data_IF_627210375435
#
_entry.id   IF_627210375435
#
_cell.length_a   1.000
_cell.length_b   1.000
_cell.length_c   1.000
_cell.angle_alpha   90.00
_cell.angle_beta   90.00
_cell.angle_gamma   90.00
#
_symmetry.space_group_name_H-M   'P 1'
#
loop_
_entity.id
_entity.type
_entity.pdbx_description
1 polymer ?
#
# COMPACT_ATOMS: atom_id res chain seq x y z
N UNK A 1 13.53 -16.70 25.68
CA UNK A 1 12.27 -15.68 26.11
C UNK A 1 12.16 -14.79 25.96
N UNK A 2 10.99 -13.80 24.68
CA UNK A 2 10.86 -12.42 24.09
C UNK A 2 10.88 -11.55 25.46
N UNK A 3 11.65 -10.90 25.53
CA UNK A 3 11.57 -9.49 26.72
C UNK A 3 10.77 -8.67 26.57
N UNK A 4 9.57 -9.04 26.94
CA UNK A 4 8.20 -8.52 27.12
C UNK A 4 8.12 -7.14 27.68
N UNK A 5 9.34 -6.56 27.93
CA UNK A 5 9.61 -4.99 27.82
C UNK A 5 9.34 -3.99 26.76
N UNK A 6 9.80 -4.80 25.48
CA UNK A 6 9.68 -4.26 23.91
C UNK A 6 8.12 -3.93 23.58
N UNK A 7 7.39 -4.77 24.21
CA UNK A 7 5.50 -4.12 23.84
C UNK A 7 5.16 -3.23 24.69
N UNK A 8 5.69 -2.44 25.45
CA UNK A 8 5.58 -1.30 26.20
C UNK A 8 5.83 0.02 25.50
N UNK A 9 5.92 0.18 24.22
CA UNK A 9 6.15 1.75 23.49
C UNK A 9 4.58 2.30 23.35
N UNK A 10 4.88 3.19 24.34
CA UNK A 10 3.08 3.89 23.92
C UNK A 10 3.23 4.06 22.31
N UNK A 11 1.07 3.70 21.89
CA UNK A 11 0.99 3.88 20.88
C UNK A 11 0.87 5.49 20.84
N UNK A 12 1.10 5.87 19.55
CA UNK A 12 0.81 7.40 19.11
C UNK A 12 -0.26 7.40 18.45
N UNK A 13 -0.76 8.65 19.31
CA UNK A 13 -1.74 9.27 18.58
C UNK A 13 -2.60 9.58 17.30
N UNK A 14 -3.32 9.34 17.02
CA UNK A 14 -3.35 10.26 15.37
C UNK A 14 -4.56 11.29 15.36
N UNK A 15 -3.83 11.78 14.31
CA UNK A 15 -4.83 13.41 13.85
C UNK A 15 -5.54 12.99 12.46
N UNK A 16 -6.52 14.20 12.53
CA UNK A 16 -7.00 14.17 11.08
C UNK A 16 -5.80 15.33 9.95
N UNK A 17 -5.54 15.03 9.30
CA UNK A 17 -4.82 15.67 8.29
C UNK A 17 -6.24 16.67 7.77
N UNK A 18 -6.97 16.79 7.58
CA UNK A 18 -7.63 17.76 7.40
C UNK A 18 -7.96 18.89 7.83
N UNK A 19 -9.32 18.42 9.55
CA UNK A 19 -9.42 19.21 10.52
C UNK A 19 -8.35 19.32 11.63
N UNK A 20 -7.30 18.96 11.87
CA UNK A 20 -6.60 18.77 12.73
C UNK A 20 -6.80 17.95 14.20
N UNK A 21 -8.20 17.31 13.91
CA UNK A 21 -9.15 16.59 15.34
C UNK A 21 -7.86 15.37 15.73
N UNK A 22 -7.77 15.83 16.88
CA UNK A 22 -7.17 14.28 17.48
C UNK A 22 -7.84 13.41 17.73
N UNK A 23 -7.36 12.17 17.69
CA UNK A 23 -7.92 10.65 18.33
C UNK A 23 -6.79 10.29 19.11
N UNK A 24 -7.03 9.75 19.97
CA UNK A 24 -6.24 9.34 20.91
C UNK A 24 -5.83 7.86 21.18
N UNK A 25 -4.72 7.32 21.01
CA UNK A 25 -3.86 6.25 21.01
C UNK A 25 -4.50 5.20 21.69
N UNK A 26 -4.62 3.83 21.06
CA UNK A 26 -5.50 3.05 21.61
C UNK A 26 -7.04 2.90 21.41
N UNK A 27 -7.39 3.52 21.01
CA UNK A 27 -8.66 3.74 20.86
C UNK A 27 -9.17 2.51 19.66
N UNK A 28 -10.35 2.48 19.19
CA UNK A 28 -10.89 1.69 17.80
C UNK A 28 -11.58 2.74 16.96
N UNK A 29 -11.27 4.07 16.87
CA UNK A 29 -11.35 5.04 16.26
C UNK A 29 -11.15 4.58 14.95
N UNK A 30 -11.62 4.42 13.55
CA UNK A 30 -11.15 4.60 12.39
C UNK A 30 -11.35 5.49 11.28
N UNK A 31 -11.79 6.96 11.49
CA UNK A 31 -11.71 7.70 11.02
C UNK A 31 -11.73 9.11 11.86
N UNK A 32 -12.05 10.12 11.47
CA UNK A 32 -12.13 11.02 11.99
C UNK A 32 -13.35 11.41 12.79
N UNK A 33 -13.62 11.73 13.73
CA UNK A 33 -15.05 12.10 14.10
C UNK A 33 -15.96 13.18 13.91
N UNK A 34 -14.73 13.81 13.05
CA UNK A 34 -15.79 15.13 12.29
C UNK A 34 -16.22 15.32 11.12
N UNK A 35 -14.98 14.66 10.23
CA UNK A 35 -15.03 15.19 8.91
C UNK A 35 -15.17 12.72 8.59
N UNK A 36 -15.01 12.31 9.32
CA UNK A 36 -15.14 10.82 8.34
C UNK A 36 -13.90 10.83 8.02
N UNK A 37 -12.81 11.17 7.03
CA UNK A 37 -11.59 11.12 6.83
C UNK A 37 -11.08 10.23 7.50
N UNK A 38 -9.50 9.95 6.29
CA UNK A 38 -8.39 8.94 6.89
C UNK A 38 -7.72 9.62 8.02
N UNK A 39 -7.41 9.23 9.28
CA UNK A 39 -6.25 9.51 9.97
C UNK A 39 -5.02 9.07 9.54
N UNK A 40 -4.22 10.18 10.24
CA UNK A 40 -2.52 10.06 10.25
C UNK A 40 -2.15 10.05 11.67
N UNK A 41 -0.72 9.50 11.92
CA UNK A 41 0.19 8.83 12.85
C UNK A 41 0.72 10.18 13.05
N UNK A 42 0.91 10.98 14.44
CA UNK A 42 1.55 11.57 15.63
C UNK A 42 2.85 11.19 16.07
N UNK A 43 3.82 10.66 14.50
CA UNK A 43 4.79 9.75 14.94
C UNK A 43 6.07 10.27 13.91
N UNK A 44 6.88 10.86 15.15
CA UNK A 44 8.39 11.00 14.11
C UNK A 44 9.23 10.21 14.29
N UNK A 45 9.20 9.23 13.74
CA UNK A 45 10.52 8.27 13.50
C UNK A 45 11.96 8.86 13.09
N UNK A 46 12.64 8.11 14.15
CA UNK A 46 14.51 7.98 13.67
C UNK A 46 14.82 6.73 12.97
N UNK A 47 14.89 7.02 11.33
CA UNK A 47 15.77 6.01 10.42
C UNK A 47 17.21 5.37 11.61
N UNK A 48 17.39 4.40 11.06
CA UNK A 48 18.61 4.05 12.14
C UNK A 48 19.92 3.84 10.69
N UNK A 49 20.88 4.60 10.99
CA UNK A 49 21.82 4.38 10.05
C UNK A 49 22.24 2.91 9.41
N UNK A 50 23.10 2.89 7.76
CA UNK A 50 22.85 2.02 7.24
C UNK A 50 23.84 0.81 8.02
N UNK A 51 24.71 1.14 8.63
CA UNK A 51 25.82 0.40 9.11
C UNK A 51 24.88 -0.30 10.51
N UNK A 52 24.06 -0.09 11.34
CA UNK A 52 23.42 -0.45 12.15
C UNK A 52 22.47 -1.73 11.73
N UNK A 53 22.19 -1.70 9.97
CA UNK A 53 21.00 -2.81 10.01
C UNK A 53 21.70 -3.98 9.74
N UNK A 54 23.47 -4.30 9.61
CA UNK A 54 24.06 -5.79 9.28
C UNK A 54 23.41 -6.48 10.68
N UNK A 55 23.17 -7.99 10.52
CA UNK A 55 22.87 -8.35 11.01
C UNK A 55 21.40 -8.89 11.81
N UNK A 56 20.69 -7.43 11.71
CA UNK A 56 19.40 -7.64 11.74
C UNK A 56 18.29 -8.71 10.92
N UNK A 57 17.63 -9.05 11.54
CA UNK A 57 15.87 -9.76 10.60
C UNK A 57 16.14 -9.50 9.17
N UNK A 58 16.12 -10.64 8.77
CA UNK A 58 15.46 -10.52 6.76
C UNK A 58 14.02 -10.11 6.72
N UNK A 59 13.50 -9.18 7.43
CA UNK A 59 12.33 -8.65 7.89
C UNK A 59 11.95 -7.12 7.38
N UNK A 60 10.80 -6.75 7.06
CA UNK A 60 10.27 -5.51 7.47
C UNK A 60 10.92 -4.51 8.53
N UNK A 61 10.84 -5.67 9.77
CA UNK A 61 10.78 -5.51 10.90
C UNK A 61 12.35 -4.99 11.78
N UNK A 62 13.71 -5.51 10.36
CA UNK A 62 14.76 -4.67 10.81
C UNK A 62 14.65 -3.33 10.81
N UNK A 63 13.90 -2.31 10.18
CA UNK A 63 13.58 -0.84 10.52
C UNK A 63 12.55 -0.60 11.75
N UNK A 64 12.89 -1.40 12.67
CA UNK A 64 12.17 -0.56 13.65
C UNK A 64 11.72 0.52 14.26
N UNK A 65 12.78 1.04 14.47
CA UNK A 65 13.23 2.66 14.59
C UNK A 65 12.40 3.03 13.92
N UNK A 66 11.71 2.74 12.59
CA UNK A 66 11.13 3.84 11.87
C UNK A 66 9.44 3.59 11.74
N UNK A 67 9.44 2.03 12.49
CA UNK A 67 7.72 1.87 12.77
C UNK A 67 7.23 2.11 13.94
N UNK A 68 6.05 2.39 14.05
CA UNK A 68 4.99 2.94 15.20
C UNK A 68 4.92 1.69 16.16
N UNK A 69 5.27 0.63 15.93
CA UNK A 69 5.16 -0.78 16.72
C UNK A 69 6.45 -1.68 16.67
N UNK A 70 7.24 -1.67 18.08
CA UNK A 70 8.37 -2.04 18.18
C UNK A 70 8.66 -4.05 17.82
N UNK A 71 7.76 -4.85 18.14
CA UNK A 71 8.42 -6.33 18.13
C UNK A 71 6.92 -7.17 17.45
N UNK A 72 7.16 -7.59 16.55
CA UNK A 72 6.46 -8.32 16.23
C UNK A 72 5.78 -9.61 16.72
N UNK A 73 4.39 -10.14 16.38
CA UNK A 73 4.32 -11.32 17.30
C UNK A 73 3.63 -11.97 16.24
N UNK A 74 3.54 -11.27 15.22
CA UNK A 74 2.37 -12.22 14.05
C UNK A 74 3.20 -12.12 12.40
N UNK A 75 4.47 -12.25 12.46
CA UNK A 75 5.44 -11.95 10.84
C UNK A 75 4.92 -13.31 10.91
N UNK A 76 5.61 -13.01 9.34
CA UNK A 76 5.11 -14.50 8.13
C UNK A 76 7.15 -14.03 7.36
N UNK A 77 7.69 -13.42 7.95
CA UNK A 77 9.30 -12.67 7.03
C UNK A 77 8.81 -12.01 5.94
N UNK A 78 7.49 -11.07 6.14
CA UNK A 78 7.47 -10.31 5.04
C UNK A 78 8.60 -8.90 4.94
N UNK A 79 8.78 -8.41 4.07
CA UNK A 79 9.56 -7.70 3.27
C UNK A 79 10.88 -8.34 3.06
N UNK A 80 12.43 -7.30 2.51
CA UNK A 80 13.46 -7.58 2.21
C UNK A 80 13.36 -8.48 1.25
N UNK A 81 12.13 -8.10 -0.12
CA UNK A 81 12.45 -8.81 -1.36
C UNK A 81 13.57 -7.95 -2.29
N UNK A 82 13.58 -9.13 -3.57
CA UNK A 82 14.66 -8.98 -4.12
C UNK A 82 14.36 -7.55 -4.96
N UNK A 83 16.00 -6.76 -5.33
CA UNK A 83 15.74 -5.88 -6.43
C UNK A 83 16.34 -6.61 -7.92
N UNK A 84 16.03 -6.42 -8.84
CA UNK A 84 16.40 -6.91 -9.58
C UNK A 84 16.18 -5.69 -10.84
N UNK A 85 17.73 -6.04 -11.52
CA UNK A 85 17.36 -4.58 -12.61
C UNK A 85 16.72 -5.46 -13.88
N UNK A 86 15.46 -4.51 -14.64
CA UNK A 86 15.15 -4.80 -15.72
C UNK A 86 15.16 -4.76 -17.10
N UNK A 87 16.50 -3.01 -16.96
CA UNK A 87 17.03 -2.53 -17.77
C UNK A 87 18.23 -1.62 -17.56
N UNK A 88 19.19 -1.07 -17.88
CA UNK A 88 19.92 -0.01 -17.80
C UNK A 88 19.08 1.04 -17.05
N UNK A 89 19.43 1.22 -15.79
CA UNK A 89 19.02 2.30 -14.93
C UNK A 89 17.31 2.15 -14.28
N UNK A 90 17.12 0.80 -14.85
CA UNK A 90 15.58 1.08 -14.48
C UNK A 90 15.59 -0.49 -13.83
N UNK A 91 15.20 -0.92 -11.98
CA UNK A 91 15.13 -2.09 -11.62
C UNK A 91 13.57 -2.35 -10.89
N UNK A 92 13.45 -3.39 -10.67
CA UNK A 92 12.12 -3.82 -9.66
C UNK A 92 12.09 -4.25 -8.50
N UNK A 93 11.35 -3.84 -7.35
CA UNK A 93 11.10 -4.79 -6.74
C UNK A 93 10.27 -5.57 -6.46
N UNK A 94 10.67 -6.41 -5.91
CA UNK A 94 9.56 -7.94 -6.52
C UNK A 94 8.54 -8.48 -4.93
N UNK A 95 7.80 -7.38 -4.83
CA UNK A 95 6.93 -7.57 -3.54
C UNK A 95 6.24 -8.35 -4.22
N UNK A 96 5.68 -9.20 -5.10
CA UNK A 96 4.53 -10.26 -5.34
C UNK A 96 5.64 -11.64 -4.79
N UNK A 97 6.69 -11.23 -4.13
CA UNK A 97 7.01 -12.67 -2.91
C UNK A 97 6.98 -12.56 -2.46
N UNK A 98 6.13 -11.82 -1.26
CA UNK A 98 5.51 -11.39 0.09
C UNK A 98 4.97 -13.29 0.09
N UNK A 99 4.78 -13.05 1.38
CA UNK A 99 3.69 -14.36 2.12
C UNK A 99 2.75 -14.37 1.25
N UNK A 100 1.64 -13.62 1.24
CA UNK A 100 0.74 -13.42 0.83
C UNK A 100 0.73 -13.05 -1.16
N UNK A 101 1.46 -13.11 -1.56
CA UNK A 101 1.87 -13.09 -2.71
C UNK A 101 1.26 -11.00 -3.57
N UNK A 102 1.70 -10.66 -2.16
CA UNK A 102 1.82 -8.92 -2.91
C UNK A 102 2.34 -7.99 -1.32
N UNK A 103 3.03 -6.76 -2.37
CA UNK A 103 3.07 -5.61 -1.09
C UNK A 103 2.25 -5.70 -0.05
N UNK A 104 0.70 -5.67 0.51
CA UNK A 104 -0.27 -5.50 0.85
C UNK A 104 0.69 -6.16 2.32
N UNK A 105 1.55 -6.95 2.24
CA UNK A 105 1.56 -7.85 3.57
C UNK A 105 2.29 -6.75 4.45
N UNK A 106 3.29 -5.86 4.22
CA UNK A 106 3.94 -4.48 4.49
C UNK A 106 3.20 -3.78 5.86
N UNK A 107 2.09 -3.57 4.88
CA UNK A 107 1.09 -2.90 6.01
C UNK A 107 -0.09 -3.35 6.61
N UNK A 108 -0.62 -5.13 6.23
CA UNK A 108 -0.95 -6.07 6.54
C UNK A 108 -0.92 -6.61 8.35
N UNK A 109 0.33 -6.94 8.13
CA UNK A 109 1.35 -7.06 9.47
C UNK A 109 1.05 -6.35 10.39
N UNK A 110 1.13 -5.27 10.54
CA UNK A 110 1.21 -3.50 11.29
C UNK A 110 -0.43 -3.52 11.70
N UNK A 111 -1.45 -3.78 10.95
CA UNK A 111 -2.44 -3.49 11.53
C UNK A 111 -3.01 -5.01 12.44
N UNK A 112 -2.52 -6.05 12.01
CA UNK A 112 -2.91 -7.49 12.89
C UNK A 112 -1.78 -7.07 14.61
N UNK A 113 -0.91 -6.76 14.28
CA UNK A 113 -0.20 -6.21 15.62
C UNK A 113 -0.75 -5.21 16.19
N UNK A 114 -1.09 -4.62 15.63
CA UNK A 114 -2.27 -2.86 16.23
C UNK A 114 -3.54 -3.39 16.98
N UNK A 115 -4.04 -4.22 15.99
CA UNK A 115 -5.21 -5.11 16.79
C UNK A 115 -4.86 -6.24 17.83
N UNK A 116 -3.93 -7.05 17.50
CA UNK A 116 -3.57 -7.84 19.04
C UNK A 116 -3.47 -6.55 20.51
N UNK A 117 -2.62 -5.29 20.15
CA UNK A 117 -2.90 -4.53 21.43
C UNK A 117 -4.18 -4.00 21.59
N UNK A 118 -4.93 -3.63 20.98
CA UNK A 118 -5.77 -2.71 21.30
C UNK A 118 -7.35 -4.30 21.49
N UNK A 119 -6.84 -5.42 21.85
CA UNK A 119 -7.99 -6.46 21.94
C UNK A 119 -9.21 -6.19 21.57
N UNK A 120 -9.61 -6.25 19.93
CA UNK A 120 -10.92 -6.25 19.70
C UNK A 120 -11.50 -7.50 19.90
N UNK A 121 -12.48 -7.23 20.27
CA UNK A 121 -13.53 -8.74 19.81
C UNK A 121 -13.55 -9.16 18.53
N UNK A 122 -13.55 -8.08 17.58
CA UNK A 122 -13.72 -8.61 15.84
C UNK A 122 -12.82 -7.31 15.48
N UNK A 123 -12.12 -8.20 14.08
CA UNK A 123 -11.64 -7.02 12.69
C UNK A 123 -12.09 -7.40 11.46
N UNK A 124 -12.27 -6.04 10.86
CA UNK A 124 -13.27 -6.15 9.61
C UNK A 124 -12.47 -5.91 8.49
N UNK A 125 -12.37 -6.14 7.28
CA UNK A 125 -11.79 -5.43 5.83
C UNK A 125 -12.95 -5.75 5.05
N UNK A 126 -12.75 -4.42 3.99
CA UNK A 126 -13.32 -4.38 3.03
C UNK A 126 -13.41 -4.56 1.18
N UNK A 127 -11.73 -5.59 1.22
CA UNK A 127 -11.05 -5.81 0.24
C UNK A 127 -11.09 -7.13 -0.33
N UNK A 128 -11.62 -7.50 -1.29
CA UNK A 128 -11.90 -8.80 -2.05
C UNK A 128 -10.36 -8.79 -2.75
N UNK A 129 -9.29 -7.70 -2.95
CA UNK A 129 -8.33 -8.70 -3.36
C UNK A 129 -7.35 -8.58 -2.47
N UNK A 130 -6.21 -8.41 -2.92
CA UNK A 130 -4.59 -8.48 -2.03
C UNK A 130 -4.71 -7.64 -0.81
N UNK A 131 -5.45 -6.69 -0.17
CA UNK A 131 -5.41 -6.14 0.83
C UNK A 131 -6.74 -7.39 2.07
N UNK A 132 -7.64 -7.46 1.35
CA UNK A 132 -8.18 -8.61 2.04
C UNK A 132 -7.74 -9.71 2.56
N UNK A 133 -7.06 -10.26 1.08
CA UNK A 133 -6.40 -11.70 1.63
C UNK A 133 -5.42 -11.24 2.65
N UNK A 134 -4.66 -10.66 2.52
CA UNK A 134 -2.99 -10.20 3.63
C UNK A 134 -3.80 -10.14 5.04
N UNK A 135 -4.57 -8.88 5.08
CA UNK A 135 -5.18 -8.95 6.34
C UNK A 135 -6.06 -10.25 6.95
N UNK A 136 -6.68 -11.27 6.21
CA UNK A 136 -7.42 -12.30 6.39
C UNK A 136 -5.72 -13.22 6.87
N UNK A 137 -4.90 -13.64 5.81
CA UNK A 137 -3.45 -14.14 6.67
C UNK A 137 -2.87 -13.70 8.28
N UNK A 138 -2.67 -12.62 8.04
CA UNK A 138 -2.53 -11.97 9.21
C UNK A 138 -3.33 -12.05 10.52
N UNK A 139 -4.28 -12.29 9.95
CA UNK A 139 -5.34 -12.01 11.10
C UNK A 139 -5.09 -13.69 11.79
N UNK A 140 -5.45 -14.51 10.84
CA UNK A 140 -5.31 -16.14 11.25
C UNK A 140 -3.59 -16.05 11.55
N UNK A 141 -3.05 -15.88 11.48
CA UNK A 141 -1.60 -15.66 12.12
C UNK A 141 -1.80 -15.62 13.68
N UNK A 142 -2.40 -14.12 14.09
CA UNK A 142 -2.63 -13.23 15.27
C UNK A 142 -3.50 -14.58 16.15
N UNK A 143 -4.25 -15.23 15.60
CA UNK A 143 -5.79 -16.01 15.78
C UNK A 143 -6.48 -15.05 16.34
N UNK A 144 -6.80 -13.59 15.33
CA UNK A 144 -7.79 -12.74 15.45
C UNK A 144 -9.01 -12.87 14.90
N UNK A 145 -10.28 -13.18 14.84
CA UNK A 145 -11.36 -13.17 14.57
C UNK A 145 -11.49 -12.55 13.28
N UNK A 146 -11.89 -12.19 12.44
CA UNK A 146 -11.43 -11.56 10.63
C UNK A 146 -12.85 -11.77 9.54
N UNK A 147 -13.87 -10.61 9.87
CA UNK A 147 -14.42 -10.94 8.44
C UNK A 147 -13.97 -9.78 7.61
N UNK A 148 -14.44 -10.65 6.05
CA UNK A 148 -13.94 -9.82 5.08
C UNK A 148 -15.12 -9.55 4.18
N UNK A 149 -15.44 -8.30 3.77
CA UNK A 149 -16.72 -7.79 3.00
C UNK A 149 -16.31 -7.18 1.51
N UNK A 150 -17.19 -8.22 0.83
CA UNK A 150 -16.55 -8.42 -0.80
C UNK A 150 -17.99 -7.93 -1.62
N UNK A 151 -17.83 -7.32 -2.48
CA UNK A 151 -19.04 -7.23 -3.42
C UNK A 151 -19.37 -8.60 -4.26
N UNK A 152 -20.81 -8.47 -4.77
CA UNK A 152 -21.38 -9.65 -5.61
C UNK A 152 -19.91 -9.90 -6.74
N UNK A 153 -20.43 -10.70 -7.02
CA UNK A 153 -19.44 -10.90 -8.67
C UNK A 153 -17.75 -11.21 -8.38
N UNK A 154 -17.94 -11.41 -7.15
CA UNK A 154 -16.31 -11.36 -6.84
C UNK A 154 -15.81 -13.00 -6.69
N UNK A 155 -14.64 -13.16 -8.12
CA UNK A 155 -13.94 -14.53 -8.41
C UNK A 155 -14.18 -14.94 -7.43
N UNK A 156 -14.82 -16.69 -7.68
CA UNK A 156 -14.48 -17.84 -6.21
C UNK A 156 -13.15 -17.97 -5.91
N UNK A 157 -11.90 -17.70 -7.01
CA UNK A 157 -10.60 -17.97 -6.74
C UNK A 157 -10.15 -16.62 -5.40
N UNK A 158 -10.44 -15.82 -5.69
CA UNK A 158 -10.55 -14.60 -4.62
C UNK A 158 -11.32 -14.94 -3.43
N UNK A 159 -12.12 -15.37 -3.52
CA UNK A 159 -13.05 -15.85 -1.44
C UNK A 159 -12.56 -16.87 -1.17
N UNK A 160 -11.63 -17.85 -1.94
CA UNK A 160 -11.12 -19.00 -1.87
C UNK A 160 -10.07 -18.67 -1.20
N UNK A 161 -9.39 -17.87 -1.60
CA UNK A 161 -7.65 -17.56 -0.72
C UNK A 161 -7.92 -17.00 0.50
N UNK A 162 -9.20 -15.77 0.73
CA UNK A 162 -9.75 -15.11 1.70
C UNK A 162 -10.21 -16.09 3.40
N UNK A 163 -11.17 -17.18 2.35
CA UNK A 163 -11.49 -18.18 3.58
C UNK A 163 -10.21 -19.28 3.79
N UNK A 164 -9.62 -19.66 3.00
CA UNK A 164 -8.36 -20.58 3.35
C UNK A 164 -7.50 -20.24 4.81
N UNK A 165 -7.78 -18.80 5.00
CA UNK A 165 -7.39 -18.32 5.81
C UNK A 165 -7.69 -17.98 7.34
N UNK A 166 -9.50 -18.79 7.07
CA UNK A 166 -10.05 -19.27 8.14
C UNK A 166 -11.21 -17.35 8.49
N UNK A 167 -10.62 -16.71 7.84
CA UNK A 167 -11.48 -15.48 7.51
C UNK A 167 -13.19 -15.69 7.40
N UNK A 168 -14.09 -14.94 7.84
CA UNK A 168 -15.40 -15.15 7.39
C UNK A 168 -15.72 -14.36 6.01
N UNK A 169 -16.07 -14.99 5.11
CA UNK A 169 -16.70 -13.88 4.26
C UNK A 169 -17.42 -13.25 4.02
N UNK A 170 -18.17 -11.77 3.64
CA UNK A 170 -19.67 -11.45 3.68
C UNK A 170 -19.65 -10.84 2.04
N UNK A 171 -20.30 -11.80 1.28
CA UNK A 171 -20.49 -10.95 -0.15
C UNK A 171 -21.90 -10.02 0.42
N UNK A 172 -21.90 -8.61 -0.42
CA UNK A 172 -22.35 -7.71 -0.34
C UNK A 172 -23.09 -7.26 -1.28
N UNK A 173 -24.41 -7.45 -1.88
CA UNK A 173 -25.32 -7.06 -2.98
C UNK A 173 -24.52 -5.39 -3.61
N UNK A 174 -24.43 -5.22 -4.88
CA UNK A 174 -24.07 -4.25 -5.25
C UNK A 174 -22.27 -4.81 -5.58
N UNK A 175 -22.00 -3.40 -6.20
CA UNK A 175 -20.79 -2.76 -6.34
C UNK A 175 -19.42 -2.79 -4.96
N UNK A 176 -18.02 -2.60 -5.33
CA UNK A 176 -17.26 -2.28 -4.32
C UNK A 176 -17.68 -1.39 -3.28
N UNK A 177 -18.07 -0.02 -3.72
CA UNK A 177 -18.44 1.26 -2.82
C UNK A 177 -19.84 0.69 -1.53
N UNK A 178 -20.68 -0.56 -2.30
CA UNK A 178 -21.36 -1.17 -1.12
C UNK A 178 -21.07 -1.88 -0.20
N UNK A 179 -19.84 -2.91 -0.53
CA UNK A 179 -18.82 -3.48 0.17
C UNK A 179 -18.51 -2.61 1.54
N UNK A 180 -17.76 -1.91 0.70
CA UNK A 180 -17.15 -0.72 1.69
C UNK A 180 -17.66 -0.29 2.82
N UNK A 181 -19.12 0.34 1.88
CA UNK A 181 -20.18 0.83 3.07
C UNK A 181 -20.35 -0.04 4.39
N UNK A 182 -20.76 -1.32 3.29
CA UNK A 182 -20.99 -2.42 5.14
C UNK A 182 -20.03 -2.40 5.93
N UNK A 183 -18.71 -2.66 5.42
CA UNK A 183 -17.55 -2.60 6.16
C UNK A 183 -17.35 -1.86 7.23
N UNK A 184 -17.49 -0.40 6.58
CA UNK A 184 -17.40 1.13 7.77
C UNK A 184 -19.18 1.04 8.82
N UNK A 185 -19.99 0.46 8.22
CA UNK A 185 -20.78 0.21 9.19
C UNK A 185 -20.66 -0.60 10.42
N UNK A 186 -20.18 -1.73 9.92
CA UNK A 186 -19.70 -2.62 10.98
C UNK A 186 -18.31 -2.72 11.91
N UNK A 187 -18.11 -1.65 11.28
CA UNK A 187 -16.78 -1.17 12.44
C UNK A 187 -17.49 0.07 13.11
N UNK A 188 -18.73 0.83 13.13
CA UNK A 188 -18.78 1.51 14.06
C UNK A 188 -19.21 0.86 15.02
N UNK A 189 -19.60 -0.23 15.12
CA UNK A 189 -19.83 -0.96 16.26
C UNK A 189 -18.87 -1.43 17.35
N UNK A 190 -18.66 -1.16 18.62
CA UNK A 190 -18.18 -1.45 19.63
C UNK A 190 -17.20 -2.66 19.46
N UNK A 191 -16.08 -2.75 19.78
CA UNK A 191 -15.20 -3.92 19.98
C UNK A 191 -14.87 -3.80 18.30
N UNK A 192 -15.02 -3.59 17.51
CA UNK A 192 -14.80 -3.71 16.12
C UNK A 192 -13.52 -2.84 15.76
N UNK A 193 -12.45 -3.42 15.33
CA UNK A 193 -11.40 -2.98 14.77
C UNK A 193 -11.27 -2.61 13.12
N UNK A 194 -11.57 -1.82 12.40
CA UNK A 194 -11.46 -1.98 10.76
C UNK A 194 -10.19 -2.00 10.26
N UNK A 195 -9.45 -3.02 9.98
CA UNK A 195 -8.22 -3.16 9.46
C UNK A 195 -8.17 -2.70 7.62
N UNK A 196 -8.76 -1.11 7.71
CA UNK A 196 -8.53 -0.66 6.66
C UNK A 196 -7.47 -0.51 6.01
N UNK A 197 -6.63 -0.68 5.22
CA UNK A 197 -5.51 -0.35 4.37
C UNK A 197 -5.39 1.39 3.73
N UNK A 198 -6.60 2.02 3.86
CA UNK A 198 -7.01 3.00 3.59
C UNK A 198 -7.12 4.12 4.62
N UNK A 199 -7.78 3.95 5.91
CA UNK A 199 -8.33 4.53 6.41
C UNK A 199 -7.32 4.63 7.80
N UNK A 200 -6.98 3.67 7.80
CA UNK A 200 -5.57 3.32 9.18
C UNK A 200 -4.29 3.78 9.17
N UNK A 201 -3.56 4.60 9.34
CA UNK A 201 -2.71 5.56 9.26
C UNK A 201 -1.32 3.98 9.49
N UNK A 202 -1.30 2.95 10.07
CA UNK A 202 -0.43 2.05 10.04
C UNK A 202 0.13 1.42 9.27
N UNK A 203 -1.10 0.87 8.37
CA UNK A 203 -0.80 0.32 6.83
C UNK A 203 0.06 1.50 6.14
N UNK A 204 0.27 3.17 6.38
CA UNK A 204 0.93 3.18 5.52
C UNK A 204 2.67 3.62 6.42
N UNK A 205 2.16 3.44 7.72
CA UNK A 205 4.34 3.03 8.05
C UNK A 205 4.34 1.68 7.71
N UNK A 206 3.57 0.39 7.43
CA UNK A 206 3.85 -0.17 6.99
C UNK A 206 4.73 -0.42 5.61
N UNK A 207 4.02 0.20 4.32
CA UNK A 207 4.01 0.67 2.95
C UNK A 207 5.55 1.66 2.80
N UNK A 208 6.02 1.75 3.94
CA UNK A 208 7.24 2.61 3.66
C UNK A 208 8.13 2.10 3.86
N UNK A 209 8.26 0.70 4.48
CA UNK A 209 9.45 0.09 4.71
C UNK A 209 9.89 -0.49 3.01
N UNK A 210 9.04 -0.15 2.36
CA UNK A 210 9.45 -0.27 0.44
C UNK A 210 10.35 0.73 0.03
N UNK A 211 10.40 2.24 0.56
CA UNK A 211 11.73 2.73 0.42
C UNK A 211 12.91 2.56 1.19
N UNK A 212 12.91 2.13 2.62
CA UNK A 212 13.86 1.76 3.57
C UNK A 212 14.57 0.75 2.93
N UNK A 213 14.21 -0.04 2.40
CA UNK A 213 14.79 -1.33 1.50
C UNK A 213 15.26 -0.81 0.52
N UNK A 214 14.73 0.00 -0.53
CA UNK A 214 15.48 0.64 -1.49
C UNK A 214 16.90 1.12 -0.96
N UNK A 215 16.72 1.86 -0.42
CA UNK A 215 17.75 2.80 0.12
C UNK A 215 18.87 1.64 0.99
N UNK A 216 18.76 0.77 1.57
CA UNK A 216 19.73 -0.54 2.13
C UNK A 216 19.90 -1.37 0.93
N UNK A 217 19.19 -1.94 -0.05
CA UNK A 217 19.43 -2.66 -1.06
C UNK A 217 20.70 -1.75 -2.02
N UNK A 218 20.04 -0.21 -2.66
CA UNK A 218 21.21 0.64 -2.97
C UNK A 218 22.38 1.20 -2.23
N UNK A 219 22.77 0.65 -0.86
CA UNK A 219 24.16 1.43 -0.93
C UNK A 219 23.81 2.18 -0.21
N UNK A 220 22.68 3.14 0.87
CA UNK A 220 22.20 4.14 1.05
C UNK A 220 22.11 5.41 0.52
N UNK A 221 21.80 4.91 -1.18
CA UNK A 221 21.00 5.74 -2.12
C UNK A 221 19.50 5.60 -2.82
N UNK A 222 18.97 6.10 -3.29
CA UNK A 222 17.91 6.18 -4.20
C UNK A 222 18.02 6.83 -5.12
N UNK A 223 16.79 5.89 -6.02
CA UNK A 223 17.25 6.39 -7.70
C UNK A 223 16.69 7.94 -7.86
N UNK A 224 16.32 8.04 -9.35
CA UNK A 224 16.07 9.74 -9.15
C UNK A 224 14.72 9.49 -9.16
N UNK A 225 13.85 8.54 -9.50
CA UNK A 225 12.49 8.35 -9.70
C UNK A 225 12.19 6.83 -9.09
N UNK A 226 10.94 6.78 -8.35
CA UNK A 226 10.67 6.14 -7.58
C UNK A 226 8.69 6.16 -8.17
N UNK A 227 8.50 5.21 -8.85
CA UNK A 227 7.43 5.12 -9.70
C UNK A 227 6.72 3.90 -9.47
N UNK A 228 5.05 4.15 -8.62
CA UNK A 228 3.85 3.47 -8.08
C UNK A 228 3.39 3.86 -8.65
N UNK A 229 2.37 2.41 -8.40
CA UNK A 229 0.28 2.70 -9.11
C UNK A 229 -0.07 3.26 -7.99
N UNK A 230 -1.31 3.80 -8.85
CA UNK A 230 -1.84 4.80 -7.87
C UNK A 230 -3.11 4.51 -7.55
N UNK A 231 -3.89 3.82 -7.05
CA UNK A 231 -5.52 3.53 -6.84
C UNK A 231 -5.70 4.60 -5.37
N UNK A 232 -5.92 3.73 -4.09
CA UNK A 232 -5.90 4.61 -2.82
C UNK A 232 -4.48 5.10 -2.71
N UNK A 233 -3.23 5.25 -3.17
CA UNK A 233 -2.37 5.89 -3.06
C UNK A 233 -1.26 5.52 -1.85
N UNK A 234 -2.03 4.11 -1.23
CA UNK A 234 -1.15 3.72 -0.02
C UNK A 234 0.70 3.63 -0.22
N UNK A 235 1.03 3.03 -1.53
CA UNK A 235 1.92 2.89 -1.28
C UNK A 235 3.25 4.03 -1.59
N UNK A 236 2.66 4.79 -2.33
CA UNK A 236 2.64 6.19 -2.56
C UNK A 236 3.18 7.40 -1.30
N UNK A 237 1.56 7.13 -1.00
CA UNK A 237 1.95 7.79 0.81
C UNK A 237 3.44 7.12 1.68
N UNK A 238 3.39 5.97 1.59
CA UNK A 238 4.72 5.35 2.47
C UNK A 238 5.47 5.71 1.61
N UNK A 239 5.91 5.61 0.70
CA UNK A 239 6.95 6.25 -0.41
C UNK A 239 7.44 7.71 0.24
N UNK A 240 6.58 8.55 -0.12
CA UNK A 240 6.77 10.06 0.75
C UNK A 240 7.46 9.85 1.98
N UNK A 241 6.55 9.34 3.06
CA UNK A 241 6.67 9.31 4.59
C UNK A 241 8.68 8.43 4.68
N UNK A 242 8.36 7.53 3.95
CA UNK A 242 10.01 6.99 4.00
C UNK A 242 10.98 8.19 3.38
N UNK A 243 10.87 8.70 2.09
CA UNK A 243 11.92 9.55 1.50
C UNK A 243 11.98 10.96 2.54
N UNK A 244 10.78 11.00 3.37
CA UNK A 244 10.73 12.16 4.05
C UNK A 244 11.60 12.01 5.19
N UNK A 245 11.58 11.19 6.06
CA UNK A 245 12.21 10.56 7.15
C UNK A 245 13.66 10.32 7.07
N UNK A 246 14.04 9.73 6.09
CA UNK A 246 15.63 9.25 5.59
C UNK A 246 16.10 11.44 4.99
N UNK A 247 15.42 11.68 4.63
CA UNK A 247 16.21 13.57 4.03
C UNK A 247 16.07 14.09 5.34
N UNK A 248 15.15 13.84 6.17
CA UNK A 248 15.12 14.73 7.70
C UNK A 248 16.15 13.99 8.34
N UNK A 249 16.48 12.87 8.44
CA UNK A 249 17.27 12.31 8.88
C UNK A 249 18.67 12.47 8.53
N UNK A 250 19.25 13.30 7.54
CA UNK A 250 20.64 13.15 6.97
C UNK A 250 21.16 12.28 6.14
N UNK A 251 20.06 10.66 5.89
CA UNK A 251 20.78 9.83 5.55
C UNK A 251 20.58 10.00 3.82
N UNK A 252 19.81 10.98 3.55
CA UNK A 252 19.91 10.96 2.29
C UNK A 252 19.87 12.56 1.68
N UNK A 253 20.90 12.93 0.91
CA UNK A 253 20.95 14.09 0.15
C UNK A 253 19.67 14.79 -0.68
N UNK A 254 19.62 13.72 -1.50
CA UNK A 254 18.46 14.08 -2.41
C UNK A 254 17.17 12.75 -2.57
N UNK A 255 15.91 13.87 -2.74
CA UNK A 255 14.96 12.96 -2.91
C UNK A 255 14.47 12.99 -3.92
N UNK A 256 14.11 11.36 -4.43
CA UNK A 256 13.91 11.02 -5.77
C UNK A 256 12.12 11.98 -6.18
N UNK A 257 12.02 11.67 -7.48
CA UNK A 257 10.85 11.81 -8.19
C UNK A 257 9.68 11.21 -7.57
N UNK A 258 8.80 11.25 -7.39
CA UNK A 258 7.69 10.28 -7.62
C UNK A 258 6.72 10.30 -8.04
N UNK A 259 6.69 9.52 -9.22
CA UNK A 259 5.73 9.06 -10.14
C UNK A 259 4.48 8.21 -9.96
N UNK A 260 3.22 9.08 -9.90
CA UNK A 260 2.30 8.10 -9.88
C UNK A 260 1.71 7.69 -10.82
N UNK A 261 0.94 6.48 -10.97
CA UNK A 261 0.92 5.60 -12.32
C UNK A 261 -0.74 5.31 -12.27
N UNK A 262 -1.67 5.47 -12.94
CA UNK A 262 -3.09 5.25 -12.98
C UNK A 262 -3.27 4.54 -14.50
N UNK A 263 -4.43 3.89 -14.22
CA UNK A 263 -4.55 3.18 -16.02
C UNK A 263 -6.02 4.37 -16.40
N UNK A 264 -5.43 4.65 -18.24
CA UNK A 264 -6.14 5.70 -18.56
C UNK A 264 -7.61 5.35 -18.30
N UNK A 265 -8.26 4.23 -18.07
CA UNK A 265 -10.01 3.72 -17.59
C UNK A 265 -10.29 4.56 -16.62
N UNK A 266 -9.38 4.96 -15.77
CA UNK A 266 -9.42 5.51 -14.63
C UNK A 266 -8.85 5.86 -13.89
N UNK A 267 -8.67 7.20 -13.64
CA UNK A 267 -7.27 8.17 -13.95
C UNK A 267 -7.78 9.60 -13.37
N UNK A 268 -8.64 9.96 -12.36
CA UNK A 268 -8.92 10.87 -11.30
C UNK A 268 -7.68 12.01 -11.21
N UNK A 269 -6.86 11.39 -10.32
CA UNK A 269 -5.64 11.74 -9.84
C UNK A 269 -4.99 12.40 -11.16
N UNK A 270 -4.99 11.73 -12.49
CA UNK A 270 -4.24 12.63 -13.35
C UNK A 270 -4.98 13.63 -13.93
N UNK A 271 -5.98 13.06 -13.80
CA UNK A 271 -7.05 14.48 -14.46
C UNK A 271 -6.53 15.71 -13.27
N UNK A 272 -7.09 15.26 -12.07
CA UNK A 272 -6.92 16.54 -11.45
C UNK A 272 -5.35 17.18 -11.49
N UNK A 273 -4.40 16.55 -11.32
CA UNK A 273 -3.09 17.22 -11.99
C UNK A 273 -3.02 17.94 -12.92
N UNK A 274 -3.89 17.60 -14.13
CA UNK A 274 -3.73 18.49 -15.69
C UNK A 274 -4.34 19.89 -15.58
N UNK A 275 -5.45 19.56 -14.55
CA UNK A 275 -6.25 20.65 -14.28
C UNK A 275 -5.62 21.57 -12.59
N UNK A 276 -4.39 21.21 -12.65
CA UNK A 276 -3.70 21.81 -11.76
C UNK A 276 -4.04 21.85 -10.49
N UNK A 277 -5.21 20.91 -9.85
CA UNK A 277 -6.16 20.94 -8.53
C UNK A 277 -5.37 20.29 -7.65
N UNK A 278 -5.31 20.58 -6.60
CA UNK A 278 -4.89 20.41 -5.11
C UNK A 278 -5.95 19.19 -4.35
N UNK A 279 -7.42 18.87 -5.13
CA UNK A 279 -7.93 17.45 -4.36
C UNK A 279 -9.08 17.41 -5.78
N UNK A 280 -9.68 16.34 -5.54
CA UNK A 280 -11.18 16.03 -6.61
C UNK A 280 -12.38 16.88 -6.51
N UNK A 281 -12.52 17.86 -5.57
CA UNK A 281 -13.29 18.30 -4.84
C UNK A 281 -14.04 19.36 -6.20
N UNK A 282 -15.24 19.31 -6.68
CA UNK A 282 -15.85 20.36 -7.82
C UNK A 282 -15.23 19.98 -9.00
N UNK A 283 -14.66 18.72 -9.84
CA UNK A 283 -13.92 18.50 -10.64
C UNK A 283 -14.70 17.65 -11.24
N UNK A 284 -15.13 17.53 -12.53
CA UNK A 284 -15.75 16.65 -13.49
C UNK A 284 -15.32 15.83 -13.19
N UNK A 285 -15.45 14.62 -12.55
CA UNK A 285 -15.20 13.23 -12.90
C UNK A 285 -15.08 12.28 -14.30
N UNK A 286 -13.73 12.07 -14.67
CA UNK A 286 -13.89 11.35 -16.21
C UNK A 286 -14.56 10.05 -16.00
N UNK A 287 -15.16 9.89 -17.48
CA UNK A 287 -16.15 8.64 -17.47
C UNK A 287 -15.01 6.89 -16.83
N UNK A 288 -15.46 6.57 -15.88
CA UNK A 288 -14.59 5.27 -16.09
C UNK A 288 -15.02 4.24 -16.35
N UNK A 289 -14.49 3.19 -17.46
CA UNK A 289 -14.67 2.01 -18.06
C UNK A 289 -13.53 0.80 -17.08
N UNK A 290 -13.85 -0.56 -17.33
CA UNK A 290 -13.22 -1.44 -17.19
C UNK A 290 -11.86 -1.22 -17.16
N UNK A 291 -11.14 -2.04 -15.94
CA UNK A 291 -9.57 -1.68 -16.49
C UNK A 291 -8.86 -3.61 -15.81
N UNK A 292 -7.79 -3.51 -17.05
CA UNK A 292 -7.19 -5.23 -15.75
C UNK A 292 -6.53 -4.60 -14.99
N UNK A 293 -6.02 -3.08 -14.93
CA UNK A 293 -5.55 -2.67 -13.37
C UNK A 293 -6.37 -2.57 -12.43
N UNK A 294 -7.36 -3.61 -11.76
CA UNK A 294 -8.18 -3.81 -11.04
C UNK A 294 -7.81 -3.07 -9.66
N UNK A 295 -6.62 -3.50 -8.95
CA UNK A 295 -6.17 -3.30 -7.86
C UNK A 295 -5.70 -1.20 -7.86
N UNK A 296 -6.06 -0.34 -8.78
CA UNK A 296 -5.70 1.17 -9.11
C UNK A 296 -6.94 1.43 -9.84
N UNK A 297 -8.09 0.94 -9.96
CA UNK A 297 -9.56 1.29 -10.44
C UNK A 297 -10.19 1.90 -8.92
N UNK A 298 -9.66 2.81 -8.94
CA UNK A 298 -10.50 3.80 -7.74
C UNK A 298 -11.19 5.18 -8.40
N UNK A 299 -12.52 5.30 -8.36
CA UNK A 299 -12.43 6.77 -8.94
C UNK A 299 -12.93 7.77 -8.10
N UNK A 300 -12.58 7.51 -6.44
CA UNK A 300 -12.61 8.67 -5.71
C UNK A 300 -11.87 7.77 -4.21
N UNK A 301 -10.53 8.18 -4.34
CA UNK A 301 -9.60 8.06 -3.57
C UNK A 301 -9.67 8.84 -2.39
N UNK A 302 -9.34 8.40 -0.85
CA UNK A 302 -10.40 9.42 -0.14
C UNK A 302 -8.90 9.91 0.29
N UNK A 303 -7.87 9.70 0.40
CA UNK A 303 -6.80 10.62 0.29
C UNK A 303 -6.02 11.20 -0.84
N UNK A 304 -6.82 11.53 -1.60
CA UNK A 304 -6.76 12.66 -2.85
C UNK A 304 -5.43 13.73 -2.89
N UNK A 305 -5.74 14.53 -1.67
CA UNK A 305 -5.45 15.30 -1.50
C UNK A 305 -3.73 15.08 -1.05
N UNK A 306 -3.75 14.46 -0.52
CA UNK A 306 -2.53 13.88 0.34
C UNK A 306 -1.59 13.36 -0.76
N UNK A 307 -2.37 12.41 -1.89
CA UNK A 307 -1.89 12.12 -3.25
C UNK A 307 -0.91 12.81 -3.88
N UNK A 308 -1.83 13.80 -4.15
CA UNK A 308 -1.69 14.86 -5.31
C UNK A 308 -0.30 15.71 -4.80
N UNK A 309 -0.39 16.19 -3.45
CA UNK A 309 0.78 17.02 -2.91
C UNK A 309 2.07 16.21 -2.56
N UNK A 310 1.81 14.57 -2.20
CA UNK A 310 2.92 14.30 -2.11
C UNK A 310 3.65 14.20 -3.68
N UNK A 311 2.98 14.17 -4.55
CA UNK A 311 3.95 14.03 -5.76
C UNK A 311 4.43 15.14 -6.50
N UNK A 312 3.74 16.30 -6.04
CA UNK A 312 3.96 18.21 -6.27
C UNK A 312 5.13 18.24 -5.86
N UNK A 313 5.48 17.85 -4.58
CA UNK A 313 6.44 17.85 -3.47
C UNK A 313 7.97 17.23 -3.95
N UNK A 314 7.50 16.09 -4.38
CA UNK A 314 8.82 15.22 -4.66
C UNK A 314 9.63 15.93 -6.32
N UNK A 315 8.21 17.02 -7.01
CA UNK A 315 8.81 17.35 -8.03
C UNK A 315 8.66 16.14 -8.97
N UNK A 316 7.70 15.38 -8.85
CA UNK A 316 7.02 14.17 -10.00
C UNK A 316 6.30 14.67 -10.96
N UNK A 317 5.18 13.45 -11.03
CA UNK A 317 4.17 13.46 -12.03
C UNK A 317 2.96 12.20 -12.28
N UNK A 318 2.11 12.77 -12.67
CA UNK A 318 1.32 11.55 -13.39
C UNK A 318 1.55 10.72 -14.35
N UNK A 319 1.60 9.36 -14.56
CA UNK A 319 1.43 8.81 -15.58
C UNK A 319 0.11 7.97 -15.99
N UNK A 320 -0.43 7.81 -16.81
CA UNK A 320 -1.32 6.92 -17.59
C UNK A 320 -1.07 5.92 -18.61
N UNK A 321 -1.25 4.77 -18.18
CA UNK A 321 -1.11 3.86 -19.57
C UNK A 321 -2.66 3.16 -19.85
N UNK A 322 -2.80 2.64 -20.89
CA UNK A 322 -3.79 2.12 -21.81
C UNK A 322 -3.81 0.07 -21.71
N UNK A 323 -4.71 -0.53 -21.65
CA UNK A 323 -5.40 -1.28 -21.57
C UNK A 323 -4.24 -2.02 -22.36
N UNK A 324 -3.71 -1.91 -24.03
CA UNK A 324 -2.74 -2.68 -24.46
C UNK A 324 -1.19 -2.12 -23.55
N UNK A 325 -1.17 -1.26 -23.45
CA UNK A 325 0.22 -0.90 -22.68
C UNK A 325 0.57 -1.91 -21.60
N UNK A 326 -0.65 -2.15 -20.97
CA UNK A 326 -0.43 -3.14 -19.65
C UNK A 326 -0.29 -4.60 -20.12
N UNK A 327 -1.25 -5.06 -20.90
CA UNK A 327 -0.84 -6.33 -21.58
C UNK A 327 0.60 -7.06 -22.34
N UNK A 328 0.57 -5.69 -22.99
CA UNK A 328 2.22 -5.87 -23.44
C UNK A 328 3.61 -5.83 -22.36
N UNK A 329 3.31 -4.86 -21.29
CA UNK A 329 4.35 -5.03 -20.12
C UNK A 329 4.37 -6.38 -19.39
N UNK A 330 2.91 -6.79 -19.56
CA UNK A 330 2.36 -8.41 -18.56
C UNK A 330 3.10 -9.62 -19.42
N UNK A 331 3.51 -9.70 -20.90
CA UNK A 331 3.87 -10.34 -21.79
C UNK A 331 5.39 -10.05 -21.54
N UNK A 332 6.18 -9.38 -22.03
CA UNK A 332 7.25 -8.41 -21.91
C UNK A 332 8.16 -9.16 -20.39
N UNK A 333 7.18 -9.07 -19.39
CA UNK A 333 8.08 -9.24 -17.72
C UNK A 333 8.26 -10.74 -18.12
N UNK A 334 6.53 -11.45 -18.48
CA UNK A 334 6.65 -12.77 -18.27
C UNK A 334 7.60 -13.27 -19.09
N UNK A 335 8.27 -12.68 -20.44
CA UNK A 335 9.17 -13.43 -20.92
C UNK A 335 11.05 -13.33 -20.06
N UNK A 336 10.89 -12.35 -19.70
CA UNK A 336 12.21 -12.55 -18.43
C UNK A 336 12.08 -13.10 -17.21
N UNK A 337 11.11 -14.42 -17.08
CA UNK A 337 10.96 -14.99 -16.02
C UNK A 337 9.92 -14.55 -15.01
N UNK A 338 9.10 -13.26 -15.21
CA UNK A 338 8.88 -12.30 -13.95
C UNK A 338 7.32 -12.51 -14.49
N UNK A 339 6.26 -13.32 -13.65
CA UNK A 339 5.20 -13.63 -13.79
C UNK A 339 3.72 -12.85 -12.74
N UNK A 340 4.06 -11.53 -13.39
CA UNK A 340 3.17 -10.52 -12.32
C UNK A 340 1.46 -10.16 -12.73
N UNK A 341 1.08 -10.01 -11.95
CA UNK A 341 -0.51 -9.45 -11.91
C UNK A 341 -0.59 -7.91 -12.58
N UNK A 342 -1.98 -7.72 -13.75
CA UNK A 342 -1.91 -6.58 -14.31
C UNK A 342 -1.62 -5.61 -13.91
N UNK A 343 -2.23 -5.15 -12.42
CA UNK A 343 -2.25 -3.76 -11.75
C UNK A 343 -0.44 -3.53 -11.47
N UNK A 344 0.36 -4.78 -11.63
CA UNK A 344 1.77 -4.63 -10.86
C UNK A 344 2.47 -4.64 -11.52
N UNK A 345 1.97 -4.62 -12.99
CA UNK A 345 2.77 -4.03 -14.22
C UNK A 345 2.34 -2.86 -14.86
N UNK A 346 1.61 -2.19 -14.28
CA UNK A 346 1.63 -0.85 -14.80
C UNK A 346 2.30 0.42 -14.46
N UNK A 347 3.19 0.24 -13.65
CA UNK A 347 4.82 0.89 -13.49
C UNK A 347 5.17 0.78 -14.77
N UNK A 348 5.86 -0.78 -14.85
CA UNK A 348 6.56 -0.94 -15.99
C UNK A 348 6.04 -0.82 -17.57
N UNK A 349 4.89 -0.71 -17.34
CA UNK A 349 4.18 -0.08 -19.07
C UNK A 349 4.22 1.37 -18.43
N UNK A 350 4.23 2.08 -18.10
CA UNK A 350 4.44 3.54 -18.26
C UNK A 350 6.08 4.02 -18.40
N UNK A 351 6.77 3.55 -18.46
CA UNK A 351 8.08 3.68 -18.28
C UNK A 351 9.21 2.71 -18.96
N UNK A 352 8.66 2.01 -20.02
CA UNK A 352 9.28 0.79 -20.75
C UNK A 352 9.53 1.56 -22.21
N UNK A 353 8.69 2.92 -22.64
CA UNK A 353 8.91 3.37 -23.97
C UNK A 353 10.07 5.24 -23.80
N UNK A 354 10.58 5.01 -22.85
CA UNK A 354 11.27 6.33 -22.64
C UNK A 354 10.79 7.45 -21.78
N UNK A 355 9.94 7.08 -20.85
CA UNK A 355 9.51 8.73 -19.81
C UNK A 355 9.90 8.80 -19.25
N UNK A 356 11.51 8.17 -18.93
CA UNK A 356 12.28 8.64 -17.94
C UNK A 356 13.37 9.46 -18.08
N UNK A 357 14.08 9.50 -20.04
CA UNK A 357 14.78 9.68 -20.36
C UNK A 357 16.37 8.72 -19.48
N UNK A 358 17.67 9.66 -19.46
CA UNK A 358 18.38 9.37 -18.71
C UNK A 358 18.33 9.12 -16.56
N UNK A 359 17.13 9.28 -16.44
CA UNK A 359 16.68 8.85 -14.98
C UNK A 359 16.82 7.88 -14.77
N UNK A 360 17.31 7.06 -13.56
CA UNK A 360 17.58 5.52 -12.97
C UNK A 360 16.30 5.80 -12.27
N UNK A 361 15.32 4.68 -12.47
CA UNK A 361 14.37 4.46 -11.55
C UNK A 361 14.07 3.28 -10.77
N UNK A 362 13.23 2.70 -9.96
CA UNK A 362 12.36 1.77 -9.27
C UNK A 362 11.29 1.60 -9.51
N UNK A 363 10.88 0.43 -10.30
CA UNK A 363 9.17 0.29 -10.29
C UNK A 363 9.12 -0.98 -9.11
N UNK A 364 7.92 -1.04 -8.76
CA UNK A 364 7.44 -2.25 -7.66
C UNK A 364 6.64 -3.16 -8.71
N UNK A 365 6.89 -4.65 -8.44
CA UNK A 365 6.09 -5.59 -9.16
C UNK A 365 5.05 -5.91 -8.06
N UNK A 366 3.67 -5.47 -7.81
CA UNK A 366 3.33 -5.43 -6.82
C UNK A 366 2.64 -6.37 -6.53
N UNK A 367 2.56 -7.47 -7.01
CA UNK A 367 1.25 -9.00 -7.16
C UNK A 367 1.79 -9.83 -7.81
N UNK A 368 1.71 -10.88 -7.70
CA UNK A 368 1.73 -12.64 -8.21
C UNK A 368 0.81 -12.79 -9.36
N UNK A 369 0.77 -12.66 -10.63
CA UNK A 369 0.22 -13.28 -11.53
C UNK A 369 -0.73 -14.51 -11.27
N UNK A 370 -0.05 -15.66 -10.51
CA UNK A 370 -1.07 -16.90 -10.37
C UNK A 370 -2.12 -16.29 -9.86
N UNK A 371 -2.55 -15.03 -9.06
CA UNK A 371 -4.23 -14.96 -8.84
C UNK A 371 -4.89 -14.19 -9.71
N UNK A 372 -4.21 -13.69 -10.73
CA UNK A 372 -5.34 -13.40 -11.73
C UNK A 372 -4.55 -14.11 -12.76
N UNK A 373 -3.81 -14.60 -13.60
CA UNK A 373 -3.41 -15.16 -15.01
C UNK A 373 -3.15 -13.83 -15.64
N UNK A 374 -3.13 -14.08 -16.87
CA UNK A 374 -2.25 -13.44 -18.18
C UNK A 374 -3.65 -12.43 -18.32
N UNK A 375 -3.96 -11.44 -19.07
CA UNK A 375 -4.64 -10.62 -19.71
C UNK A 375 -4.44 -11.69 -21.15
N UNK A 376 -6.24 -11.63 -21.47
CA UNK A 376 -6.76 -12.16 -22.80
C UNK A 376 -5.72 -11.32 -23.78
N UNK A 377 -5.42 -11.93 -25.20
CA UNK A 377 -5.30 -10.50 -26.37
C UNK A 377 -6.66 -9.98 -26.34
N UNK A 378 -5.87 -9.05 -26.86
CA UNK A 378 -7.01 -8.06 -27.50
C UNK A 378 -8.09 -8.70 -28.60
#
# INVERSE_FOLDING_TARGET
VPNYSAYMTPLPDCYCPVDGTRVPAGTLAWCCPLCRGPLDLDFAPTPAPLKSLTGRANSLWRYAETLPLAAPTTTLGEGRTPLVELRDGVSAKLDFLMPTLSFKDRGAVLLAELALRLKPDQVVADSSGNAGTAIAAYCARARLPCTVYVPEGTSAKKLEQIGAHGARVRVIDGDREAAAAAAREAADAPGTFYASHVYNPYFLHGTKTYVHELWEDMGGRLPDVVVVPVGNGTLLLGAALAVAELHSAGLIDRRPALYAVQSAAVAPLAHAWAEGASDLTGLAVPPVSPTLAEGIAIPDPPRARQILRAVRDSGGTFLTVTEDQIRHAQRDLASQGLYVESTGVACWAAVREGALGTRTAVVPLCGAGLKTGLAAPA
#
